data_IF_759601888326
#
_entry.id   IF_759601888326
#
_cell.length_a   1.000
_cell.length_b   1.000
_cell.length_c   1.000
_cell.angle_alpha   90.00
_cell.angle_beta   90.00
_cell.angle_gamma   90.00
#
_symmetry.space_group_name_H-M   'P 1'
#
loop_
_entity.id
_entity.type
_entity.pdbx_description
1 polymer ?
#
# COMPACT_ATOMS: atom_id res chain seq x y z
N UNK A 1 -0.14 0.41 -81.34
CA UNK A 1 1.04 1.63 -81.29
C UNK A 1 0.81 2.34 -80.66
N UNK A 2 2.34 2.36 -79.83
CA UNK A 2 2.69 3.25 -78.94
C UNK A 2 1.72 4.10 -77.52
N UNK A 3 2.54 4.47 -76.41
CA UNK A 3 3.68 3.96 -75.99
C UNK A 3 3.53 4.43 -74.43
N UNK A 4 4.38 3.83 -73.60
CA UNK A 4 4.48 4.31 -72.26
C UNK A 4 5.26 5.53 -71.92
N UNK A 5 4.71 6.43 -70.60
CA UNK A 5 5.83 6.58 -70.01
C UNK A 5 5.49 7.20 -68.65
N UNK A 6 6.60 7.47 -67.36
CA UNK A 6 6.43 7.29 -66.25
C UNK A 6 6.81 8.70 -65.56
N UNK A 7 6.38 9.06 -64.20
CA UNK A 7 7.24 9.52 -63.27
C UNK A 7 6.41 10.20 -62.39
N UNK A 8 6.48 9.85 -60.89
CA UNK A 8 6.80 10.34 -59.49
C UNK A 8 5.27 11.66 -59.02
N UNK A 9 5.44 11.28 -57.98
CA UNK A 9 5.19 11.72 -56.66
C UNK A 9 5.59 13.42 -56.54
N UNK A 10 4.63 13.58 -55.47
CA UNK A 10 4.37 13.64 -53.94
C UNK A 10 3.22 14.31 -53.54
N UNK A 11 2.46 14.07 -52.28
CA UNK A 11 2.13 14.34 -51.21
C UNK A 11 1.00 15.25 -50.50
N UNK A 12 0.58 14.90 -49.27
CA UNK A 12 0.14 15.03 -48.64
C UNK A 12 -1.73 16.30 -48.17
N UNK A 13 -2.49 15.84 -47.49
CA UNK A 13 -3.30 16.70 -47.07
C UNK A 13 -5.09 15.89 -46.29
N UNK A 14 -4.85 15.65 -45.02
CA UNK A 14 -5.60 16.18 -44.49
C UNK A 14 -7.46 14.72 -44.51
N UNK A 15 -7.36 14.22 -43.34
CA UNK A 15 -8.54 13.23 -43.52
C UNK A 15 -8.95 13.87 -41.51
N UNK A 16 -10.53 13.77 -40.99
CA UNK A 16 -10.13 14.13 -39.87
C UNK A 16 -10.78 13.47 -38.77
N UNK A 17 -10.09 14.17 -37.36
CA UNK A 17 -10.52 13.74 -36.57
C UNK A 17 -11.33 13.00 -35.32
N UNK A 18 -12.18 12.38 -35.89
CA UNK A 18 -13.74 11.56 -35.79
C UNK A 18 -13.45 10.44 -34.45
N UNK A 19 -12.16 9.88 -34.41
CA UNK A 19 -12.31 8.33 -33.76
C UNK A 19 -12.05 8.73 -32.26
N UNK A 20 -11.03 10.03 -31.97
CA UNK A 20 -10.50 10.06 -30.31
C UNK A 20 -11.03 10.55 -29.94
N UNK A 21 -12.15 11.47 -29.74
CA UNK A 21 -13.63 11.93 -29.36
C UNK A 21 -14.82 10.69 -28.37
N UNK A 22 -14.92 9.99 -29.48
CA UNK A 22 -15.72 9.04 -28.90
C UNK A 22 -15.13 7.31 -28.14
N UNK A 23 -13.73 7.58 -28.08
CA UNK A 23 -13.16 6.74 -27.22
C UNK A 23 -12.65 7.23 -26.01
N UNK A 24 -12.88 8.61 -25.89
CA UNK A 24 -12.51 9.47 -24.78
C UNK A 24 -13.81 8.82 -23.67
N UNK A 25 -15.20 9.52 -24.24
CA UNK A 25 -16.65 9.44 -23.86
C UNK A 25 -16.97 8.01 -23.32
N UNK A 26 -16.54 6.94 -23.76
CA UNK A 26 -16.59 5.87 -23.33
C UNK A 26 -15.77 5.14 -21.75
N UNK A 27 -15.28 6.03 -21.26
CA UNK A 27 -13.65 5.38 -20.48
C UNK A 27 -14.22 6.38 -19.38
N UNK A 28 -14.99 7.88 -19.29
CA UNK A 28 -15.40 8.35 -18.24
C UNK A 28 -16.69 7.95 -17.39
N UNK A 29 -17.42 7.02 -18.13
CA UNK A 29 -18.79 6.61 -17.75
C UNK A 29 -18.11 5.43 -16.51
N UNK A 30 -17.28 4.45 -16.88
CA UNK A 30 -17.40 3.57 -15.95
C UNK A 30 -16.58 4.28 -14.37
N UNK A 31 -16.68 4.36 -13.51
CA UNK A 31 -16.39 4.15 -12.03
C UNK A 31 -15.74 5.22 -11.47
N UNK A 32 -15.65 5.99 -10.68
CA UNK A 32 -15.10 7.33 -10.48
C UNK A 32 -13.35 7.28 -9.81
N UNK A 33 -12.83 6.49 -10.70
CA UNK A 33 -11.57 5.85 -10.51
C UNK A 33 -10.62 7.38 -10.44
N UNK A 34 -10.17 7.82 -9.95
CA UNK A 34 -8.69 8.71 -9.96
C UNK A 34 -7.97 8.17 -10.97
N UNK A 35 -7.59 8.59 -11.73
CA UNK A 35 -6.60 7.99 -13.10
C UNK A 35 -5.53 9.10 -12.19
N UNK A 36 -4.37 8.15 -11.70
CA UNK A 36 -3.43 8.62 -11.75
C UNK A 36 -1.87 8.48 -12.84
N UNK A 37 -2.38 9.65 -13.32
CA UNK A 37 -0.77 10.16 -13.90
C UNK A 37 0.47 9.32 -13.28
N UNK A 38 0.91 8.36 -13.84
CA UNK A 38 2.63 8.28 -13.55
C UNK A 38 3.25 8.80 -14.70
N UNK A 39 5.35 9.63 -14.46
CA UNK A 39 5.18 9.82 -15.24
C UNK A 39 6.66 9.36 -14.86
N UNK A 40 7.20 8.47 -15.80
CA UNK A 40 8.79 7.83 -15.86
C UNK A 40 9.06 7.96 -17.24
N UNK A 41 10.50 8.53 -16.95
CA UNK A 41 11.35 9.20 -18.13
C UNK A 41 10.78 9.90 -19.14
N UNK A 42 9.27 11.09 -18.71
CA UNK A 42 8.60 11.63 -19.48
C UNK A 42 7.72 10.87 -20.15
N UNK A 43 7.50 9.72 -19.91
CA UNK A 43 6.02 9.03 -20.43
C UNK A 43 5.24 8.56 -19.81
N UNK A 44 4.31 9.85 -19.96
CA UNK A 44 2.38 9.34 -18.80
C UNK A 44 2.39 8.18 -19.47
N UNK A 45 2.17 7.31 -18.19
CA UNK A 45 1.77 5.88 -18.29
C UNK A 45 -0.37 5.86 -17.58
N UNK A 46 -1.09 6.00 -17.86
CA UNK A 46 -2.36 5.40 -16.93
C UNK A 46 -2.27 3.96 -16.05
N UNK A 47 -2.50 3.88 -14.57
CA UNK A 47 -2.30 3.12 -14.11
C UNK A 47 -4.03 2.09 -14.32
N UNK A 48 -4.03 1.49 -14.24
CA UNK A 48 -5.46 0.12 -14.45
C UNK A 48 -6.32 -0.08 -15.65
N UNK A 49 -5.26 0.26 -16.63
CA UNK A 49 -5.94 0.03 -17.66
C UNK A 49 -4.92 -2.01 -18.31
N UNK A 50 -4.12 -1.97 -17.56
CA UNK A 50 -3.81 -3.37 -17.76
C UNK A 50 -3.10 -4.43 -17.02
N UNK A 51 -4.22 -5.28 -16.92
CA UNK A 51 -3.81 -6.44 -16.29
C UNK A 51 -5.08 -7.70 -15.70
N UNK A 52 -6.54 -6.94 -16.03
CA UNK A 52 -7.38 -7.95 -15.88
C UNK A 52 -7.03 -9.65 -17.00
N UNK A 53 -6.63 -9.32 -17.58
CA UNK A 53 -6.32 -10.45 -18.34
C UNK A 53 -5.19 -11.32 -17.51
N UNK A 54 -4.72 -11.13 -16.61
CA UNK A 54 -2.99 -11.53 -16.27
C UNK A 54 -3.79 -12.46 -14.82
N UNK A 55 -4.90 -11.89 -14.52
CA UNK A 55 -5.71 -12.40 -13.59
C UNK A 55 -6.55 -13.61 -14.20
N UNK A 56 -6.59 -13.75 -15.10
CA UNK A 56 -7.87 -14.10 -15.65
C UNK A 56 -7.32 -15.90 -16.04
N UNK A 57 -5.94 -16.15 -15.82
CA UNK A 57 -5.08 -17.52 -16.24
C UNK A 57 -5.01 -17.72 -14.95
N UNK A 58 -5.18 -18.06 -13.75
CA UNK A 58 -4.83 -18.42 -12.44
C UNK A 58 -3.51 -18.65 -12.13
N UNK A 59 -2.66 -17.51 -12.31
CA UNK A 59 -1.42 -17.18 -12.28
C UNK A 59 -0.89 -16.21 -11.28
N UNK A 60 -1.99 -15.41 -11.26
CA UNK A 60 -1.74 -14.19 -10.58
C UNK A 60 -2.13 -14.12 -8.69
N UNK A 61 -1.13 -13.90 -8.14
CA UNK A 61 -1.55 -13.56 -6.28
C UNK A 61 -2.30 -12.33 -6.45
N UNK A 62 -3.32 -12.28 -5.68
CA UNK A 62 -3.99 -11.66 -5.48
C UNK A 62 -3.97 -11.28 -3.86
N UNK A 63 -4.09 -10.25 -2.82
CA UNK A 63 -4.47 -9.91 -1.79
C UNK A 63 -4.40 -8.39 -1.74
N UNK A 64 -4.99 -8.09 -0.31
CA UNK A 64 -5.28 -6.77 0.21
C UNK A 64 -4.94 -6.64 1.39
N UNK A 65 -4.45 -5.38 1.22
CA UNK A 65 -3.74 -3.93 2.29
C UNK A 65 -4.76 -3.37 2.85
N UNK A 66 -4.70 -3.42 4.17
CA UNK A 66 -5.50 -2.53 4.89
C UNK A 66 -4.57 -1.58 5.84
N UNK A 67 -5.15 -0.73 6.83
CA UNK A 67 -3.76 0.07 7.43
C UNK A 67 -4.82 0.79 8.20
N UNK A 68 -3.91 1.58 9.43
CA UNK A 68 -4.37 2.51 10.91
C UNK A 68 -5.81 2.27 10.81
N UNK A 69 -6.15 1.07 11.61
CA UNK A 69 -7.56 0.76 12.19
C UNK A 69 -7.77 1.44 13.24
N UNK A 70 -6.66 1.59 13.91
CA UNK A 70 -6.67 2.25 15.46
C UNK A 70 -7.73 1.81 16.45
N UNK A 71 -8.19 0.58 16.69
CA UNK A 71 -8.89 0.12 17.63
C UNK A 71 -9.23 0.75 18.89
N UNK A 72 -10.07 1.21 19.42
CA UNK A 72 -10.36 2.18 20.34
C UNK A 72 -10.15 3.72 20.28
N UNK A 73 -9.78 4.05 18.91
CA UNK A 73 -10.20 5.29 18.95
C UNK A 73 -11.65 5.80 18.78
N UNK A 74 -12.35 6.80 19.50
CA UNK A 74 -13.62 6.92 19.40
C UNK A 74 -14.18 8.65 19.31
N UNK A 75 -13.01 9.17 18.88
CA UNK A 75 -12.81 11.33 19.17
C UNK A 75 -14.06 11.61 17.71
N UNK A 76 -14.25 12.89 17.56
CA UNK A 76 -14.93 13.68 16.31
C UNK A 76 -14.67 13.10 14.80
N UNK A 77 -13.36 12.94 14.58
CA UNK A 77 -12.92 12.75 13.43
C UNK A 77 -13.54 11.43 12.90
N UNK A 78 -13.77 10.38 13.65
CA UNK A 78 -14.64 8.97 13.50
C UNK A 78 -14.80 8.35 14.49
N UNK A 79 -16.04 8.50 15.26
CA UNK A 79 -16.45 7.99 16.88
C UNK A 79 -16.99 6.52 16.31
N UNK A 80 -16.87 5.98 15.16
CA UNK A 80 -16.80 4.53 14.78
C UNK A 80 -16.09 3.98 14.23
N UNK A 81 -14.91 3.50 14.45
CA UNK A 81 -13.57 2.90 14.03
C UNK A 81 -13.83 1.07 13.65
N UNK A 82 -14.60 0.77 14.30
CA UNK A 82 -15.25 -0.60 14.57
C UNK A 82 -15.80 -0.79 13.43
N UNK A 83 -17.18 0.28 12.79
CA UNK A 83 -17.74 0.05 11.97
C UNK A 83 -16.89 0.43 10.47
N UNK A 84 -16.29 1.18 10.48
CA UNK A 84 -15.29 1.44 9.18
C UNK A 84 -14.03 0.14 9.00
N UNK A 85 -13.89 -0.71 9.98
CA UNK A 85 -12.96 -1.95 9.82
C UNK A 85 -13.84 -3.08 9.28
N UNK A 86 -15.02 -3.32 9.84
CA UNK A 86 -16.36 -4.33 9.61
C UNK A 86 -16.70 -3.87 8.00
N UNK A 87 -16.78 -2.60 7.52
CA UNK A 87 -17.25 -1.99 6.47
C UNK A 87 -16.38 -2.59 5.49
N UNK A 88 -14.83 -2.37 5.72
CA UNK A 88 -13.79 -2.69 5.06
C UNK A 88 -14.09 -4.51 4.61
N UNK A 89 -14.00 -5.17 5.85
CA UNK A 89 -14.01 -6.27 5.78
C UNK A 89 -15.45 -6.90 4.35
N UNK A 90 -16.70 -6.09 5.07
CA UNK A 90 -17.48 -6.29 3.77
C UNK A 90 -17.01 -6.22 2.62
N UNK A 91 -16.53 -5.25 1.91
CA UNK A 91 -15.88 -5.17 0.99
C UNK A 91 -15.25 -5.85 0.60
N UNK A 92 -14.12 -6.50 1.10
CA UNK A 92 -13.21 -7.44 0.86
C UNK A 92 -14.07 -8.95 0.70
N UNK A 93 -14.49 -8.94 1.41
CA UNK A 93 -15.89 -10.38 1.58
C UNK A 93 -16.49 -10.41 0.42
N UNK A 94 -16.95 -9.29 0.09
CA UNK A 94 -17.37 -9.22 -1.24
C UNK A 94 -16.65 -9.11 -2.87
N UNK A 95 -15.27 -9.12 -2.68
CA UNK A 95 -14.67 -9.47 -3.95
C UNK A 95 -15.04 -10.31 -4.65
N UNK A 96 -14.92 -10.78 -6.02
CA UNK A 96 -15.42 -11.56 -6.89
C UNK A 96 -14.15 -12.73 -6.76
N UNK A 97 -13.39 -12.11 -6.59
CA UNK A 97 -11.96 -13.44 -6.22
C UNK A 97 -11.74 -13.12 -4.90
N UNK A 98 -11.95 -13.57 -3.48
CA UNK A 98 -11.20 -14.00 -2.40
C UNK A 98 -9.76 -13.60 -2.64
N UNK A 99 -9.12 -12.83 -2.04
CA UNK A 99 -7.73 -12.64 -1.54
C UNK A 99 -6.86 -13.87 -0.44
N UNK A 100 -6.16 -13.99 -1.31
CA UNK A 100 -5.22 -14.83 -0.23
C UNK A 100 -4.85 -14.98 0.89
N UNK A 101 -4.37 -13.78 0.93
CA UNK A 101 -4.20 -12.46 2.39
C UNK A 101 -4.77 -11.48 2.32
N UNK A 102 -4.68 -10.54 3.50
CA UNK A 102 -5.04 -9.63 3.86
C UNK A 102 -3.72 -9.02 4.62
N UNK A 103 -2.62 -8.01 4.39
CA UNK A 103 -1.82 -7.45 5.08
C UNK A 103 -1.83 -6.04 5.88
N UNK A 104 -1.75 -6.37 6.98
CA UNK A 104 -2.41 -4.91 8.01
C UNK A 104 -1.11 -4.17 8.08
N UNK A 105 -0.39 -2.80 7.10
CA UNK A 105 0.58 -2.08 7.29
C UNK A 105 0.33 -1.43 8.94
N UNK A 106 0.14 -1.45 9.83
CA UNK A 106 0.22 -0.98 11.61
C UNK A 106 -0.71 -0.29 11.70
N UNK A 107 -0.60 0.05 13.49
CA UNK A 107 -1.66 1.11 13.83
C UNK A 107 -2.86 0.37 14.28
N UNK A 108 -2.75 -1.24 14.49
CA UNK A 108 -3.95 -1.67 14.86
C UNK A 108 -4.91 -1.46 16.01
N UNK A 109 -4.31 -1.06 17.15
CA UNK A 109 -4.40 -0.58 18.48
C UNK A 109 -4.21 1.00 18.62
N UNK A 110 -5.27 1.53 19.45
CA UNK A 110 -4.66 3.18 19.73
C UNK A 110 -4.28 3.28 20.45
N UNK A 111 -3.80 2.94 21.51
CA UNK A 111 -3.24 3.18 22.59
C UNK A 111 -2.56 2.12 23.36
N UNK A 112 -2.64 0.95 22.48
CA UNK A 112 -1.69 -0.54 22.94
C UNK A 112 -2.32 -1.38 23.95
N UNK A 113 -3.30 -0.79 23.86
CA UNK A 113 -4.48 -1.79 24.90
C UNK A 113 -4.51 -2.97 24.89
N UNK A 114 -4.62 -4.14 25.76
CA UNK A 114 -5.14 -5.68 25.50
C UNK A 114 -6.33 -6.01 25.09
N UNK A 115 -7.21 -4.91 25.35
CA UNK A 115 -8.69 -4.74 24.79
C UNK A 115 -8.61 -4.25 23.56
N UNK A 116 -7.70 -3.52 23.25
CA UNK A 116 -7.98 -3.31 21.52
C UNK A 116 -7.47 -3.89 20.83
N UNK A 117 -6.46 -4.67 21.38
CA UNK A 117 -5.75 -5.80 20.25
C UNK A 117 -6.44 -7.25 20.48
N UNK A 118 -7.04 -7.88 21.42
CA UNK A 118 -8.14 -8.42 21.67
C UNK A 118 -9.58 -8.46 20.73
N UNK A 119 -9.75 -7.02 20.34
CA UNK A 119 -10.95 -6.82 19.68
C UNK A 119 -10.65 -7.02 18.46
N UNK A 120 -9.40 -6.77 18.06
CA UNK A 120 -8.50 -6.24 16.50
C UNK A 120 -8.77 -7.39 15.81
N UNK A 121 -7.81 -8.75 17.09
CA UNK A 121 -7.82 -9.82 16.32
C UNK A 121 -9.25 -11.03 16.02
N UNK A 122 -10.03 -10.53 16.57
CA UNK A 122 -11.54 -11.28 16.93
C UNK A 122 -12.11 -10.68 15.40
N UNK A 123 -11.94 -9.12 15.52
CA UNK A 123 -13.06 -8.68 14.19
C UNK A 123 -11.95 -9.43 13.19
N UNK A 124 -11.18 -9.44 12.99
CA UNK A 124 -9.93 -9.85 11.80
C UNK A 124 -10.38 -11.02 11.04
N UNK A 125 -11.03 -12.07 12.20
CA UNK A 125 -11.90 -13.04 12.25
C UNK A 125 -13.22 -13.29 11.43
N UNK A 126 -13.50 -11.93 11.17
CA UNK A 126 -14.40 -11.81 10.22
C UNK A 126 -14.03 -11.70 8.76
N UNK A 127 -12.68 -11.62 8.24
CA UNK A 127 -12.02 -11.80 7.14
C UNK A 127 -12.40 -12.90 6.48
N UNK A 128 -12.86 -12.94 5.00
CA UNK A 128 -12.53 -14.50 4.54
C UNK A 128 -11.79 -14.55 3.91
N UNK A 129 -10.60 -15.18 4.08
CA UNK A 129 -9.25 -15.66 3.38
C UNK A 129 -8.12 -16.30 4.53
N UNK A 130 -7.12 -17.02 4.45
CA UNK A 130 -6.59 -17.95 5.07
C UNK A 130 -5.88 -17.37 6.13
N UNK A 131 -5.47 -15.96 5.99
CA UNK A 131 -4.66 -15.45 7.03
C UNK A 131 -4.81 -14.20 7.11
N UNK A 132 -4.58 -13.01 8.17
CA UNK A 132 -3.93 -11.52 8.32
C UNK A 132 -2.61 -11.23 8.78
N UNK A 133 -1.60 -11.22 7.91
CA UNK A 133 -0.54 -10.56 8.34
C UNK A 133 -0.40 -9.25 8.82
N UNK A 134 0.02 -8.77 10.12
CA UNK A 134 0.21 -7.33 10.46
C UNK A 134 1.41 -7.20 10.88
N UNK A 135 1.32 -5.96 10.82
CA UNK A 135 3.20 -5.74 11.42
C UNK A 135 2.87 -4.47 12.53
N UNK A 136 3.62 -3.74 13.36
CA UNK A 136 3.00 -2.96 14.32
C UNK A 136 3.20 -1.24 13.80
N UNK A 137 2.20 -0.88 14.06
CA UNK A 137 2.77 0.98 14.00
C UNK A 137 3.47 1.25 15.41
N UNK A 138 3.04 2.88 15.84
CA UNK A 138 3.55 3.32 16.78
C UNK A 138 2.88 3.53 17.85
N UNK A 139 1.40 3.20 17.20
CA UNK A 139 -0.28 3.24 18.27
C UNK A 139 -0.01 1.88 18.89
N UNK A 140 0.86 0.91 18.87
CA UNK A 140 1.00 -0.52 18.89
C UNK A 140 2.10 -0.55 19.71
N UNK A 141 3.16 0.26 20.06
CA UNK A 141 4.01 0.39 20.77
C UNK A 141 4.28 1.17 21.65
N UNK A 142 3.20 1.95 22.11
CA UNK A 142 2.93 2.87 22.93
C UNK A 142 3.81 2.70 24.52
N UNK A 143 2.93 1.68 24.93
CA UNK A 143 3.56 1.14 26.29
C UNK A 143 4.85 0.62 26.33
N UNK A 144 5.05 -1.09 26.93
CA UNK A 144 6.43 -1.58 26.97
C UNK A 144 6.58 -1.79 25.34
N UNK A 145 7.11 -1.29 24.64
CA UNK A 145 7.18 -1.74 23.19
C UNK A 145 6.25 -2.57 22.35
N UNK A 146 6.65 -3.26 21.63
CA UNK A 146 5.72 -4.27 20.69
C UNK A 146 5.16 -5.42 21.73
N UNK A 147 5.95 -5.62 22.77
CA UNK A 147 5.17 -6.70 23.40
C UNK A 147 3.88 -6.96 23.96
N UNK A 148 3.32 -5.90 24.00
CA UNK A 148 1.62 -5.89 23.88
C UNK A 148 1.41 -6.74 22.61
N UNK A 149 1.43 -6.24 21.67
CA UNK A 149 1.19 -6.81 20.48
C UNK A 149 1.45 -8.03 20.32
N UNK A 150 2.70 -8.34 20.54
CA UNK A 150 3.06 -9.70 20.17
C UNK A 150 2.31 -11.01 20.96
N UNK A 151 1.29 -10.64 22.07
CA UNK A 151 0.64 -11.40 22.29
C UNK A 151 -0.70 -11.58 21.78
N UNK A 152 -0.68 -11.15 20.98
CA UNK A 152 -1.87 -11.54 20.06
C UNK A 152 -1.69 -11.44 18.28
N UNK A 153 -0.67 -10.78 17.78
CA UNK A 153 0.00 -10.89 16.49
C UNK A 153 1.94 -11.47 16.32
N UNK A 154 1.58 -12.69 16.97
CA UNK A 154 2.73 -13.46 16.84
C UNK A 154 2.58 -14.50 15.52
N UNK A 155 2.93 -14.59 14.13
CA UNK A 155 3.17 -14.24 13.01
C UNK A 155 3.62 -16.18 12.73
N UNK A 156 5.16 -15.84 13.14
CA UNK A 156 6.17 -16.89 13.14
C UNK A 156 6.67 -17.73 13.97
N UNK A 157 5.97 -17.09 15.34
CA UNK A 157 5.78 -18.13 16.58
C UNK A 157 7.07 -17.62 17.11
N UNK A 158 8.26 -16.99 16.59
CA UNK A 158 9.37 -16.69 17.30
C UNK A 158 9.48 -15.33 18.80
N UNK A 159 8.01 -14.86 18.70
CA UNK A 159 7.77 -14.06 18.98
C UNK A 159 9.04 -12.60 19.03
N UNK A 160 8.61 -12.01 17.79
CA UNK A 160 9.13 -10.93 17.17
C UNK A 160 8.51 -10.23 15.94
N UNK A 161 8.93 -9.23 15.96
CA UNK A 161 7.64 -8.41 15.35
C UNK A 161 8.21 -8.11 14.07
N UNK A 162 9.17 -9.21 13.27
CA UNK A 162 9.50 -8.80 11.99
C UNK A 162 10.11 -10.51 11.31
N UNK A 163 9.29 -10.86 10.10
CA UNK A 163 9.27 -12.10 9.58
C UNK A 163 9.31 -12.12 8.01
N UNK A 164 9.72 -12.93 7.45
CA UNK A 164 9.18 -13.53 6.03
C UNK A 164 8.47 -14.62 5.58
N UNK A 165 7.68 -14.83 4.46
CA UNK A 165 7.02 -15.54 4.16
C UNK A 165 7.27 -15.61 2.83
N UNK A 166 7.04 -16.80 2.00
CA UNK A 166 6.82 -16.74 0.42
C UNK A 166 5.29 -16.70 0.38
N UNK A 167 4.59 -16.79 -0.94
CA UNK A 167 3.28 -16.84 -1.88
C UNK A 167 3.48 -16.44 -3.26
N UNK A 168 2.80 -17.47 -3.74
CA UNK A 168 2.72 -17.49 -5.43
C UNK A 168 3.98 -17.00 -6.24
N UNK A 169 4.95 -17.49 -5.83
CA UNK A 169 6.06 -16.78 -6.21
C UNK A 169 6.59 -15.45 -5.86
N UNK A 170 6.35 -14.63 -4.76
CA UNK A 170 7.10 -13.19 -4.09
C UNK A 170 7.46 -13.85 -3.09
N UNK A 171 8.36 -13.04 -2.35
CA UNK A 171 8.96 -12.69 -1.32
C UNK A 171 8.22 -11.89 -0.13
N UNK A 172 7.73 -11.98 0.79
CA UNK A 172 7.19 -10.86 1.22
C UNK A 172 8.21 -10.80 3.01
N UNK A 173 8.14 -9.61 3.25
CA UNK A 173 9.35 -9.20 4.29
C UNK A 173 8.05 -7.98 5.26
N UNK A 174 7.47 -8.90 6.54
CA UNK A 174 7.38 -7.85 7.63
C UNK A 174 8.51 -6.87 8.14
N UNK A 175 8.53 -5.92 8.51
CA UNK A 175 9.99 -5.23 9.04
C UNK A 175 8.80 -4.40 10.04
N UNK A 176 9.21 -4.51 11.21
CA UNK A 176 9.41 -3.41 12.40
C UNK A 176 10.34 -2.22 12.50
N UNK A 177 9.52 -1.10 11.85
CA UNK A 177 9.89 0.06 12.15
C UNK A 177 9.76 1.31 12.75
N UNK A 178 8.85 0.52 13.84
CA UNK A 178 8.43 1.57 14.92
C UNK A 178 9.83 1.34 16.72
N UNK A 179 10.55 1.02 16.34
CA UNK A 179 11.42 0.86 17.29
C UNK A 179 11.68 2.59 17.87
N UNK A 180 12.06 2.92 19.19
CA UNK A 180 12.11 3.91 19.15
C UNK A 180 12.10 4.72 18.88
N UNK A 181 10.66 5.01 18.16
CA UNK A 181 9.72 6.02 17.81
C UNK A 181 9.48 7.00 18.98
N UNK A 182 10.08 7.85 18.72
CA UNK A 182 9.53 9.50 19.75
C UNK A 182 9.37 10.44 18.93
N UNK A 183 8.40 11.64 19.67
CA UNK A 183 8.33 12.75 18.87
C UNK A 183 9.87 13.29 18.26
N UNK A 184 10.11 14.19 17.02
CA UNK A 184 11.35 14.57 16.78
C UNK A 184 12.58 13.41 16.50
N UNK A 185 12.71 11.99 17.05
CA UNK A 185 13.35 11.12 16.36
C UNK A 185 12.87 10.12 15.65
N UNK A 186 13.28 9.90 14.38
CA UNK A 186 12.97 8.66 13.67
C UNK A 186 13.22 7.39 13.79
N UNK A 187 12.37 6.74 13.66
CA UNK A 187 11.95 5.48 13.88
C UNK A 187 12.91 4.64 13.27
N UNK A 188 13.66 3.21 13.84
CA UNK A 188 14.78 2.77 13.55
C UNK A 188 14.50 0.77 12.66
N UNK A 189 14.98 0.96 12.51
CA UNK A 189 14.89 -0.84 11.79
C UNK A 189 15.93 -1.66 13.31
N UNK A 190 16.78 -1.06 13.37
CA UNK A 190 18.08 -1.38 14.59
C UNK A 190 19.06 -2.49 13.36
N UNK A 191 20.12 -2.80 14.30
CA UNK A 191 21.00 -3.89 13.41
C UNK A 191 20.84 -4.95 13.38
N UNK A 192 20.08 -5.83 14.76
CA UNK A 192 19.45 -7.03 14.13
C UNK A 192 18.50 -6.91 13.33
N UNK A 193 17.49 -7.05 13.14
CA UNK A 193 16.63 -6.59 11.97
C UNK A 193 17.31 -6.56 10.97
N UNK A 194 18.67 -5.67 10.34
CA UNK A 194 19.12 -5.20 9.15
C UNK A 194 19.66 -6.57 8.87
N UNK A 195 20.47 -6.88 10.18
CA UNK A 195 21.48 -8.49 10.11
C UNK A 195 20.51 -9.28 9.57
N UNK A 196 18.92 -9.70 10.23
CA UNK A 196 18.31 -10.89 9.87
C UNK A 196 17.87 -10.65 8.16
N UNK A 197 17.17 -9.50 7.85
CA UNK A 197 17.12 -8.87 6.66
C UNK A 197 18.36 -9.40 5.58
N UNK A 198 19.40 -9.12 5.70
CA UNK A 198 20.40 -9.71 4.42
C UNK A 198 20.08 -11.14 5.01
N UNK A 199 20.08 -11.70 5.97
CA UNK A 199 20.13 -13.32 6.16
C UNK A 199 18.96 -13.88 5.47
N UNK A 200 18.29 -12.99 5.61
CA UNK A 200 16.76 -13.98 4.57
C UNK A 200 16.58 -13.14 3.41
N UNK A 201 17.34 -12.62 2.79
CA UNK A 201 17.56 -12.11 1.53
C UNK A 201 18.49 -12.96 0.34
N UNK A 202 19.35 -13.86 1.67
CA UNK A 202 20.33 -14.28 0.83
C UNK A 202 20.55 -15.63 0.20
N UNK A 203 19.28 -16.39 -0.14
CA UNK A 203 18.74 -17.62 -0.25
C UNK A 203 17.88 -16.83 -1.37
N UNK A 204 17.60 -16.14 -1.56
CA UNK A 204 16.29 -15.20 -2.16
C UNK A 204 17.06 -14.80 -3.59
N UNK A 205 16.14 -15.42 -4.88
CA UNK A 205 16.55 -15.06 -6.05
C UNK A 205 16.56 -13.71 -6.63
N UNK A 206 17.37 -13.16 -7.24
CA UNK A 206 17.34 -11.59 -7.91
C UNK A 206 15.94 -11.20 -8.81
N UNK A 207 15.42 -12.62 -9.32
CA UNK A 207 14.57 -12.12 -10.09
C UNK A 207 13.11 -12.48 -9.06
N UNK A 208 13.24 -12.70 -8.21
CA UNK A 208 12.13 -13.07 -7.32
C UNK A 208 11.78 -11.79 -6.71
N UNK A 209 10.10 -11.52 -6.90
CA UNK A 209 9.57 -10.40 -6.65
C UNK A 209 8.99 -9.93 -4.99
N UNK A 210 10.05 -8.74 -4.57
CA UNK A 210 9.98 -8.69 -3.01
C UNK A 210 8.89 -7.81 -2.69
N UNK A 211 7.98 -7.79 -1.60
CA UNK A 211 7.14 -6.78 -1.04
C UNK A 211 7.28 -6.92 0.37
N UNK A 212 7.58 -5.61 0.87
CA UNK A 212 7.71 -5.64 1.92
C UNK A 212 6.49 -4.62 2.75
N UNK A 213 5.95 -4.94 4.21
CA UNK A 213 5.26 -4.08 4.75
C UNK A 213 6.12 -3.72 6.02
N UNK A 214 6.24 -2.43 5.76
CA UNK A 214 6.83 -1.46 7.00
C UNK A 214 5.64 -0.41 7.42
N UNK A 215 5.80 0.08 8.91
CA UNK A 215 4.42 0.73 8.71
C UNK A 215 4.88 2.62 8.35
N UNK A 216 5.78 2.98 9.29
CA UNK A 216 6.85 4.36 8.78
C UNK A 216 6.90 4.32 7.21
N UNK A 217 6.53 5.63 6.72
CA UNK A 217 7.80 5.43 5.05
C UNK A 217 9.38 4.98 4.91
N UNK A 218 9.39 4.17 4.43
CA UNK A 218 11.28 4.21 4.46
C UNK A 218 11.60 5.46 3.65
N UNK A 219 10.97 6.49 3.58
CA UNK A 219 11.42 7.69 2.58
C UNK A 219 10.98 9.18 3.47
N UNK A 220 11.62 9.79 3.76
CA UNK A 220 11.06 11.32 4.48
C UNK A 220 9.66 12.20 3.45
N UNK A 221 8.57 11.58 3.60
CA UNK A 221 7.59 11.95 3.25
C UNK A 221 7.00 13.87 2.87
N UNK A 222 7.55 14.34 4.52
CA UNK A 222 7.69 15.98 4.69
C UNK A 222 8.44 15.86 5.62
N UNK A 223 9.63 16.88 5.72
CA UNK A 223 10.81 16.33 6.52
C UNK A 223 10.35 17.12 7.78
N UNK A 224 9.75 18.14 8.13
CA UNK A 224 9.08 18.82 9.05
C UNK A 224 8.24 18.00 10.12
N UNK A 225 8.14 16.87 9.67
CA UNK A 225 6.94 15.70 10.46
C UNK A 225 7.70 15.25 11.53
N UNK A 226 9.45 14.61 10.89
CA UNK A 226 10.32 14.03 11.19
C UNK A 226 9.50 12.54 11.06
N UNK A 227 8.72 11.86 10.55
CA UNK A 227 8.02 11.35 10.16
C UNK A 227 9.03 9.89 8.95
N UNK A 228 9.89 9.03 9.55
CA UNK A 228 10.66 8.21 8.80
C UNK A 228 11.09 7.69 9.46
N UNK A 229 12.37 6.37 8.19
CA UNK A 229 13.20 5.28 8.96
C UNK A 229 14.31 6.49 8.76
N UNK A 230 15.09 6.14 9.90
CA UNK A 230 16.43 6.86 10.53
C UNK A 230 17.31 5.93 9.48
N UNK A 231 17.39 4.10 9.11
CA UNK A 231 18.20 3.15 9.31
C UNK A 231 17.25 2.68 7.49
N UNK A 232 16.48 3.41 6.87
CA UNK A 232 16.16 2.72 5.88
C UNK A 232 16.84 2.97 4.29
N UNK A 233 17.37 3.73 4.31
CA UNK A 233 19.23 3.35 3.09
C UNK A 233 19.70 2.04 3.27
N UNK A 234 20.02 1.45 4.48
CA UNK A 234 20.41 0.29 4.81
C UNK A 234 19.49 -0.66 4.09
N UNK A 235 18.68 -0.62 4.51
CA UNK A 235 17.25 -2.07 4.08
C UNK A 235 16.61 -1.43 2.88
N UNK A 236 16.83 -0.27 2.22
CA UNK A 236 17.01 -0.17 0.67
C UNK A 236 17.89 -0.33 -0.36
N UNK A 237 19.04 -0.77 0.60
CA UNK A 237 20.41 -0.87 0.13
C UNK A 237 20.71 -2.91 -0.42
N UNK A 238 19.91 -3.61 0.42
CA UNK A 238 19.51 -4.41 0.76
C UNK A 238 18.89 -4.77 -0.55
N UNK A 239 17.20 -4.72 -0.60
CA UNK A 239 16.34 -4.79 -1.57
C UNK A 239 16.96 -3.99 -3.20
N UNK A 240 17.63 -3.34 -2.97
CA UNK A 240 18.22 -2.87 -4.42
C UNK A 240 18.19 -3.70 -5.58
N UNK A 241 18.97 -5.05 -5.09
CA UNK A 241 19.82 -6.00 -6.28
C UNK A 241 18.44 -6.80 -7.04
N UNK A 242 17.29 -6.37 -6.01
CA UNK A 242 16.10 -7.04 -6.88
C UNK A 242 15.31 -6.81 -7.68
N UNK A 243 14.64 -7.49 -9.09
CA UNK A 243 14.70 -7.19 -10.31
C UNK A 243 13.22 -6.34 -10.08
N UNK A 244 12.15 -6.46 -8.72
CA UNK A 244 11.31 -5.50 -8.49
C UNK A 244 10.90 -5.68 -7.19
N UNK A 245 10.70 -4.35 -6.43
CA UNK A 245 10.77 -4.04 -4.84
C UNK A 245 9.31 -3.41 -4.62
N UNK A 246 8.42 -3.49 -3.85
CA UNK A 246 7.67 -3.21 -3.85
C UNK A 246 7.11 -2.50 -2.20
N UNK A 247 7.21 -1.56 -1.46
CA UNK A 247 7.07 -1.48 -0.13
C UNK A 247 5.59 -0.98 0.06
N UNK A 248 5.16 -1.63 1.01
CA UNK A 248 3.48 -0.81 1.74
C UNK A 248 3.54 -0.47 2.97
N UNK A 249 3.58 0.73 3.14
CA UNK A 249 3.29 1.97 4.55
C UNK A 249 2.29 2.17 4.88
N UNK A 250 1.45 2.53 6.22
CA UNK A 250 0.78 2.90 7.01
C UNK A 250 0.93 4.53 7.09
N UNK A 251 0.58 4.80 7.90
CA UNK A 251 1.08 6.05 8.78
C UNK A 251 0.90 7.53 8.44
N UNK A 252 0.67 7.69 7.20
CA UNK A 252 0.47 9.07 6.76
C UNK A 252 -1.30 9.04 6.40
N UNK A 253 -1.66 7.67 6.50
CA UNK A 253 -3.44 7.96 5.76
C UNK A 253 -4.01 8.57 4.87
N UNK A 254 -2.61 8.37 3.97
CA UNK A 254 -2.93 8.90 2.40
C UNK A 254 -2.23 7.81 1.54
N UNK A 255 -2.82 8.34 0.23
CA UNK A 255 -1.97 7.42 -1.03
C UNK A 255 -0.93 8.19 -1.81
N UNK A 256 0.33 7.82 -1.17
CA UNK A 256 1.37 8.30 -2.23
C UNK A 256 2.11 7.46 -2.43
N UNK A 257 2.89 8.14 -3.37
CA UNK A 257 3.67 6.72 -4.43
C UNK A 257 4.94 7.80 -4.58
N UNK A 258 6.17 6.87 -4.23
CA UNK A 258 7.97 7.43 -4.86
C UNK A 258 8.14 5.76 -5.59
N UNK A 259 8.79 6.54 -6.76
CA UNK A 259 10.03 5.14 -7.35
C UNK A 259 11.07 5.68 -7.30
N UNK A 260 11.76 4.82 -7.25
CA UNK A 260 13.78 4.68 -7.16
C UNK A 260 14.20 3.49 -7.91
N UNK A 261 14.22 3.90 -9.07
CA UNK A 261 14.60 2.64 -9.79
C UNK A 261 14.18 1.64 -9.74
N UNK A 262 14.16 0.62 -9.21
CA UNK A 262 13.24 -1.19 -9.23
C UNK A 262 12.37 -1.11 -7.61
N UNK A 263 12.73 0.01 -6.96
CA UNK A 263 11.77 0.05 -5.48
C UNK A 263 10.85 1.05 -5.79
N UNK A 264 9.74 0.38 -5.91
CA UNK A 264 8.54 1.04 -5.35
C UNK A 264 7.75 1.74 -3.89
N UNK A 265 7.16 2.79 -4.00
CA UNK A 265 6.96 2.81 -1.98
C UNK A 265 5.57 3.26 -2.17
N UNK A 266 5.23 2.57 -1.14
CA UNK A 266 3.44 3.26 -1.53
C UNK A 266 2.71 3.59 0.04
N UNK A 267 2.42 4.59 0.27
CA UNK A 267 1.61 4.64 1.61
C UNK A 267 0.08 4.22 1.42
N UNK A 268 -0.73 3.92 2.41
CA UNK A 268 -2.26 3.61 2.05
C UNK A 268 -3.13 4.43 3.27
N UNK A 269 -3.93 5.06 2.67
CA UNK A 269 -5.46 5.40 3.60
C UNK A 269 -5.63 4.38 4.50
N UNK A 270 -5.80 5.09 5.52
CA UNK A 270 -6.52 4.61 6.92
C UNK A 270 -7.88 3.89 7.26
N UNK A 271 -8.02 3.30 7.89
CA UNK A 271 -9.42 2.82 8.22
C UNK A 271 -10.03 3.48 9.57
N UNK A 272 -9.69 4.15 10.27
CA UNK A 272 -9.51 5.40 11.28
C UNK A 272 -10.22 6.40 10.94
N UNK A 273 -9.46 7.32 10.16
CA UNK A 273 -9.58 8.70 10.14
C UNK A 273 -8.35 9.13 9.02
N UNK A 274 -8.82 10.15 8.66
CA UNK A 274 -7.67 10.88 7.62
C UNK A 274 -6.76 11.90 8.12
N UNK A 275 -5.94 11.91 7.83
CA UNK A 275 -4.52 13.67 8.43
C UNK A 275 -4.64 14.58 7.47
N UNK A 276 -3.96 15.50 7.85
CA UNK A 276 -3.57 16.28 6.83
C UNK A 276 -2.63 16.43 5.62
N UNK A 277 -2.68 16.83 5.03
CA UNK A 277 -1.52 16.23 3.78
C UNK A 277 -0.21 17.48 3.65
N UNK A 278 0.32 16.27 3.72
CA UNK A 278 2.10 17.04 3.93
C UNK A 278 2.49 18.66 3.55
N UNK A 279 2.85 19.43 4.73
CA UNK A 279 3.40 20.35 3.77
C UNK A 279 1.66 21.72 3.93
N UNK A 280 0.28 21.12 3.95
CA UNK A 280 -0.37 21.94 4.51
C UNK A 280 -0.48 22.96 5.00
N UNK A 281 -0.74 24.53 4.93
CA UNK A 281 -0.53 25.50 5.59
C UNK A 281 -1.05 25.73 6.79
N UNK A 282 -0.74 26.43 7.90
CA UNK A 282 -1.08 26.26 9.20
C UNK A 282 -1.48 24.87 10.23
N UNK A 283 -0.90 23.68 9.59
CA UNK A 283 -0.70 22.70 10.03
C UNK A 283 0.93 22.11 10.64
N UNK A 284 0.84 22.14 12.13
CA UNK A 284 2.02 21.85 12.87
C UNK A 284 2.17 20.26 12.89
N UNK A 285 1.90 19.72 13.87
CA UNK A 285 1.75 18.61 13.90
C UNK A 285 0.55 17.90 13.43
N UNK A 286 0.56 16.60 12.58
CA UNK A 286 -1.02 16.47 11.56
C UNK A 286 -1.15 15.23 13.15
N UNK A 287 -3.27 15.49 12.86
CA UNK A 287 -3.81 14.69 14.02
C UNK A 287 -4.95 14.39 13.42
N UNK A 288 -5.62 13.78 13.92
CA UNK A 288 -6.79 13.36 13.37
C UNK A 288 -7.96 14.45 13.01
N UNK A 289 -8.08 14.15 11.42
CA UNK A 289 -8.97 15.82 10.98
C UNK A 289 -10.60 15.19 10.54
N UNK A 290 -11.71 15.89 11.82
CA UNK A 290 -13.11 16.10 11.12
C UNK A 290 -13.46 16.72 9.99
N UNK A 291 -13.98 15.78 9.08
CA UNK A 291 -14.40 15.94 7.59
C UNK A 291 -16.21 16.47 8.27
N UNK A 292 -16.90 16.28 6.74
CA UNK A 292 -18.16 17.10 6.88
C UNK A 292 -18.84 15.22 6.68
N UNK A 293 -20.29 15.87 7.43
CA UNK A 293 -21.02 14.45 7.56
C UNK A 293 -20.76 13.35 5.95
N UNK A 294 -20.87 12.38 5.80
CA UNK A 294 -20.99 11.30 4.74
C UNK A 294 -19.65 11.76 3.89
N UNK A 295 -18.50 12.82 4.27
CA UNK A 295 -17.30 12.55 3.41
C UNK A 295 -16.14 11.45 3.84
N UNK A 296 -16.28 11.05 5.06
CA UNK A 296 -15.47 10.16 5.92
C UNK A 296 -14.94 8.48 5.18
N UNK A 297 -15.65 8.50 4.40
CA UNK A 297 -15.77 7.17 3.69
C UNK A 297 -14.60 6.84 2.26
N UNK A 298 -14.75 8.66 1.91
CA UNK A 298 -14.46 8.62 0.62
C UNK A 298 -12.40 8.79 0.74
N UNK A 299 -12.36 8.72 2.03
CA UNK A 299 -10.91 9.05 2.38
C UNK A 299 -10.45 8.43 3.45
N UNK A 300 -11.12 7.09 3.83
CA UNK A 300 -10.75 5.56 4.51
C UNK A 300 -10.40 4.91 2.81
N UNK A 301 -10.22 3.70 3.00
CA UNK A 301 -10.29 2.64 2.24
C UNK A 301 -9.30 1.27 2.46
N UNK A 302 -9.51 0.34 1.60
CA UNK A 302 -8.57 -0.59 0.91
C UNK A 302 -7.54 -0.55 -0.15
N UNK A 303 -6.69 -1.21 -0.12
CA UNK A 303 -6.26 -1.26 -1.51
C UNK A 303 -5.62 -2.93 -2.27
N UNK A 304 -6.05 -3.08 -3.20
CA UNK A 304 -5.96 -4.54 -3.36
C UNK A 304 -4.85 -4.17 -4.46
N UNK A 305 -4.57 -5.72 -4.35
CA UNK A 305 -3.05 -6.15 -5.14
C UNK A 305 -2.93 -7.26 -6.05
N UNK A 306 -2.15 -7.13 -6.70
CA UNK A 306 -2.10 -8.48 -7.86
C UNK A 306 -0.37 -8.48 -8.04
N UNK A 307 0.10 -9.45 -7.90
CA UNK A 307 1.48 -10.02 -8.40
C UNK A 307 1.13 -10.99 -9.51
N UNK A 308 1.84 -10.26 -11.03
CA UNK A 308 1.70 -11.01 -12.26
C UNK A 308 2.90 -11.36 -12.24
N UNK A 309 3.45 -12.71 -12.54
CA UNK A 309 4.24 -13.15 -12.76
C UNK A 309 5.07 -12.91 -13.85
N UNK A 310 6.53 -13.00 -14.06
CA UNK A 310 7.30 -11.97 -15.16
C UNK A 310 6.59 -10.04 -15.42
N UNK A 311 5.68 -9.54 -14.23
CA UNK A 311 5.37 -7.95 -15.04
C UNK A 311 6.65 -7.87 -13.45
N UNK A 312 7.23 -6.59 -13.88
CA UNK A 312 7.51 -5.75 -12.98
C UNK A 312 7.42 -5.01 -11.75
N UNK A 313 5.96 -5.05 -11.80
CA UNK A 313 5.25 -3.88 -10.63
C UNK A 313 3.98 -4.71 -10.42
N UNK A 314 3.37 -4.45 -8.84
CA UNK A 314 1.89 -5.01 -9.11
C UNK A 314 1.25 -3.93 -9.41
N UNK A 315 0.04 -4.48 -9.67
CA UNK A 315 -0.94 -3.61 -10.47
C UNK A 315 -1.67 -3.60 -8.74
N UNK A 316 -2.24 -2.08 -8.58
CA UNK A 316 -2.76 -1.75 -7.45
C UNK A 316 -3.98 -1.29 -7.58
N UNK A 317 -5.41 -1.41 -6.89
CA UNK A 317 -6.37 -0.93 -6.65
C UNK A 317 -6.62 -0.15 -5.58
N UNK A 318 -6.32 0.90 -5.25
CA UNK A 318 -6.77 1.99 -3.93
C UNK A 318 -8.74 1.66 -4.16
N UNK A 319 -9.21 1.34 -3.01
CA UNK A 319 -11.54 1.34 -3.04
C UNK A 319 -11.34 2.59 -2.00
N UNK A 320 -11.84 3.63 -1.78
CA UNK A 320 -12.78 4.00 -0.95
C UNK A 320 -13.60 3.72 -0.11
N UNK A 321 -14.03 3.58 1.39
CA UNK A 321 -15.07 2.94 1.70
C UNK A 321 -15.87 3.47 1.43
N UNK A 322 -17.17 2.40 1.09
CA UNK A 322 -18.43 3.08 0.72
C UNK A 322 -19.27 3.13 2.00
N UNK A 323 -19.87 4.16 2.40
CA UNK A 323 -20.51 4.71 3.50
C UNK A 323 -21.91 5.51 2.92
#
# INVERSE_FOLDING_TARGET
>A
MKQEESRQQTTDGDAPDGGRRKTLSCLAEWSGAAIVWTISGGIPHALGAGNAAAAADGKALTFVQISDTHLGFHKEANPDVVGSLRQAIADINALPQAPAFVLHTGDVSHLSKPEEFALARDIFKEIRTDRVHAIPGEHDAIDDGVSGYLKFFDHDGKNRAWYSFDQGGAHFIALNNVLNFNMGRLAALGEEQLAWLKSDLAGVSRSTPIVVMAHIPMWTVYEPWGWGTADAAQALALLRPFGSVTVLNGHIHQVLQKVEGNIALHTARSLAYPLPTPGQAGVGEPGPLKVPAGELGKLLGTRQLTVVPGAQRLAMIDRPLVR
#
